data_IF_598770966619
#
_entry.id   IF_598770966619
#
_cell.length_a   1.000
_cell.length_b   1.000
_cell.length_c   1.000
_cell.angle_alpha   90.00
_cell.angle_beta   90.00
_cell.angle_gamma   90.00
#
_symmetry.space_group_name_H-M   'P 1'
#
loop_
_entity.id
_entity.type
_entity.pdbx_description
1 polymer ?
#
# COMPACT_ATOMS: atom_id res chain seq x y z
N UNK A 1 12.35 6.49 -4.65
CA UNK A 1 12.07 5.81 -3.52
C UNK A 1 12.20 4.44 -3.67
N UNK A 2 12.13 3.23 -3.11
CA UNK A 2 13.23 1.99 -2.64
C UNK A 2 13.07 1.02 -4.20
N UNK A 3 11.82 1.14 -4.80
CA UNK A 3 11.56 0.03 -5.67
C UNK A 3 11.53 -1.30 -5.32
N UNK A 4 11.61 -1.66 -3.94
CA UNK A 4 11.98 -2.98 -3.62
C UNK A 4 10.27 -3.58 -3.86
N UNK A 5 10.20 -4.55 -4.17
CA UNK A 5 9.08 -5.91 -4.27
C UNK A 5 8.66 -6.02 -3.07
N UNK A 6 7.44 -6.60 -2.83
CA UNK A 6 6.75 -6.90 -1.81
C UNK A 6 7.21 -7.88 -0.93
N UNK A 7 7.24 -9.10 -1.82
CA UNK A 7 8.20 -10.38 -0.96
C UNK A 7 9.53 -9.99 -0.61
N UNK A 8 10.29 -9.48 -1.69
CA UNK A 8 11.54 -8.55 -1.29
C UNK A 8 11.28 -8.05 0.20
N UNK A 9 10.27 -6.88 0.34
CA UNK A 9 10.54 -6.48 1.82
C UNK A 9 9.86 -7.33 3.01
N UNK A 10 9.82 -8.46 2.52
CA UNK A 10 9.33 -9.32 3.84
C UNK A 10 10.14 -9.86 4.27
N UNK A 11 11.29 -10.34 2.86
CA UNK A 11 12.19 -11.04 3.51
C UNK A 11 13.68 -10.00 4.70
N UNK A 12 13.37 -8.89 4.92
CA UNK A 12 14.10 -8.52 5.47
C UNK A 12 12.85 -8.07 7.05
N UNK A 13 13.95 -8.53 7.95
CA UNK A 13 12.88 -8.19 9.67
C UNK A 13 12.20 -6.93 9.57
N UNK A 14 12.62 -6.19 9.40
CA UNK A 14 12.27 -4.68 9.64
C UNK A 14 10.91 -4.34 8.97
N UNK A 15 11.15 -4.90 7.54
CA UNK A 15 10.30 -5.03 6.42
C UNK A 15 8.89 -5.59 6.57
N UNK A 16 9.32 -6.84 7.39
CA UNK A 16 7.81 -7.83 7.70
C UNK A 16 7.17 -7.02 8.93
N UNK A 17 7.67 -6.90 9.13
CA UNK A 17 7.31 -6.16 10.75
C UNK A 17 6.03 -5.05 10.10
N UNK A 18 6.57 -4.15 9.38
CA UNK A 18 5.74 -2.95 8.34
C UNK A 18 5.26 -2.72 8.05
N UNK A 19 5.02 -4.14 6.78
CA UNK A 19 4.36 -4.83 6.32
C UNK A 19 3.23 -5.75 6.57
N UNK A 20 3.05 -6.25 8.23
CA UNK A 20 2.23 -6.36 8.98
C UNK A 20 1.36 -5.14 9.69
N UNK A 21 2.00 -4.75 10.04
CA UNK A 21 1.48 -3.20 10.50
C UNK A 21 0.53 -2.38 9.53
N UNK A 22 0.70 -2.51 8.64
CA UNK A 22 0.08 -2.22 6.94
C UNK A 22 -1.03 -2.37 7.37
N UNK A 23 -1.02 -4.04 6.77
CA UNK A 23 -2.35 -4.76 6.41
C UNK A 23 -3.46 -4.74 7.83
N UNK A 24 -2.63 -4.62 9.00
CA UNK A 24 -3.03 -4.42 10.41
C UNK A 24 -3.76 -2.66 10.37
N UNK A 25 -3.66 -1.77 9.82
CA UNK A 25 -4.31 -0.56 9.80
C UNK A 25 -5.51 -1.06 8.63
N UNK A 26 -5.65 -1.63 7.55
CA UNK A 26 -6.85 -2.03 6.96
C UNK A 26 -7.63 -2.50 7.47
N UNK A 27 -7.21 -3.47 8.03
CA UNK A 27 -8.45 -4.36 8.63
C UNK A 27 -8.66 -3.65 10.30
N UNK A 28 -8.18 -2.72 10.83
CA UNK A 28 -8.95 -2.13 11.97
C UNK A 28 -10.11 -0.46 11.28
N UNK A 29 -9.28 -0.54 9.91
CA UNK A 29 -10.43 0.44 9.30
C UNK A 29 -11.73 0.11 8.85
N UNK A 30 -10.98 -1.62 8.35
CA UNK A 30 -12.67 -2.20 7.54
C UNK A 30 -13.33 -2.78 9.01
N UNK A 31 -13.16 -2.92 10.22
CA UNK A 31 -13.49 -2.95 11.47
C UNK A 31 -14.29 -2.12 11.69
N UNK A 32 -13.48 -0.97 11.67
CA UNK A 32 -14.55 0.41 12.29
C UNK A 32 -16.00 0.55 11.39
N UNK A 33 -15.65 0.34 9.89
CA UNK A 33 -16.30 0.20 9.35
C UNK A 33 -17.75 -0.66 9.40
N UNK A 34 -17.99 -1.27 10.28
CA UNK A 34 -18.76 -2.62 9.87
C UNK A 34 -18.81 -3.52 9.15
N UNK A 35 -17.19 -3.95 8.71
CA UNK A 35 -17.09 -4.85 8.03
C UNK A 35 -16.02 -5.87 8.76
N UNK A 36 -15.85 -7.00 9.43
CA UNK A 36 -15.44 -8.29 9.77
C UNK A 36 -14.62 -8.61 9.37
N UNK A 37 -13.23 -8.03 9.77
CA UNK A 37 -11.73 -8.42 9.23
C UNK A 37 -11.41 -9.14 10.41
N UNK A 38 -10.95 -10.96 10.53
CA UNK A 38 -10.55 -11.39 11.61
C UNK A 38 -9.12 -11.84 11.28
N UNK A 39 -8.10 -12.22 12.43
CA UNK A 39 -6.90 -12.58 12.11
C UNK A 39 -6.55 -13.32 11.52
N UNK A 40 -7.62 -14.38 10.37
CA UNK A 40 -6.94 -15.30 9.33
C UNK A 40 -7.23 -14.56 8.58
N UNK A 41 -8.01 -13.40 8.37
CA UNK A 41 -7.73 -13.08 7.02
C UNK A 41 -6.80 -12.03 6.62
N UNK A 42 -6.37 -11.57 7.83
CA UNK A 42 -4.60 -10.60 7.94
C UNK A 42 -3.87 -11.71 7.83
N UNK A 43 -3.69 -12.97 8.28
CA UNK A 43 -2.78 -13.44 7.75
C UNK A 43 -2.57 -14.22 6.25
N UNK A 44 -3.93 -14.61 6.22
CA UNK A 44 -4.13 -14.59 4.78
C UNK A 44 -3.25 -13.71 3.56
N UNK A 45 -4.16 -12.36 3.88
CA UNK A 45 -3.45 -11.67 2.51
C UNK A 45 -1.34 -11.08 3.13
N UNK A 46 -1.45 -11.47 4.40
CA UNK A 46 0.27 -11.62 4.39
C UNK A 46 0.57 -13.07 3.79
N UNK A 47 0.00 -14.26 3.81
CA UNK A 47 0.76 -15.50 3.06
C UNK A 47 0.53 -15.11 1.66
N UNK A 48 -0.47 -14.25 1.08
CA UNK A 48 -0.43 -14.17 -0.33
C UNK A 48 0.62 -13.34 -0.81
N UNK A 49 1.43 -12.55 0.08
CA UNK A 49 2.58 -11.55 -0.29
C UNK A 49 3.96 -12.56 0.13
N UNK A 50 3.89 -13.62 0.91
CA UNK A 50 4.73 -14.55 1.31
C UNK A 50 5.57 -15.03 0.05
N UNK A 51 4.06 -15.60 -0.25
CA UNK A 51 4.55 -17.07 -1.32
C UNK A 51 4.52 -16.54 -2.72
N UNK A 52 4.51 -14.46 -3.05
CA UNK A 52 4.90 -14.69 -4.56
C UNK A 52 6.36 -15.01 -4.67
N UNK A 53 6.98 -15.32 -6.14
CA UNK A 53 7.88 -15.15 -6.41
C UNK A 53 8.71 -13.88 -6.00
N UNK A 54 10.12 -13.91 -5.65
CA UNK A 54 10.75 -13.04 -5.52
C UNK A 54 11.08 -11.73 -6.60
N UNK A 55 10.97 -10.36 -6.67
CA UNK A 55 11.00 -9.47 -7.11
C UNK A 55 10.09 -9.58 -8.36
N UNK A 56 8.62 -10.21 -7.29
CA UNK A 56 7.47 -10.04 -7.92
C UNK A 56 6.90 -8.43 -7.71
N UNK A 57 6.36 -7.62 -8.82
CA UNK A 57 6.23 -6.15 -8.44
C UNK A 57 4.85 -6.09 -8.48
N UNK A 58 4.08 -5.07 -7.68
CA UNK A 58 2.56 -5.08 -7.99
C UNK A 58 2.52 -3.95 -9.17
N UNK A 59 1.12 -3.88 -9.55
CA UNK A 59 0.58 -3.02 -10.83
C UNK A 59 1.30 -1.64 -10.56
N UNK A 60 0.66 -0.72 -8.79
CA UNK A 60 1.39 0.06 -8.85
C UNK A 60 2.91 0.70 -9.13
N UNK A 61 3.09 -0.32 -8.83
CA UNK A 61 4.95 -0.14 -8.75
C UNK A 61 5.50 -0.55 -9.61
N UNK A 62 4.67 -0.94 -11.12
CA UNK A 62 5.17 -1.09 -12.24
C UNK A 62 4.86 0.20 -12.90
N UNK A 63 3.42 0.88 -12.78
CA UNK A 63 2.95 1.83 -13.01
C UNK A 63 3.96 3.51 -13.03
N UNK A 64 4.47 3.42 -11.60
CA UNK A 64 5.21 3.73 -11.32
C UNK A 64 6.53 4.13 -11.77
N UNK A 65 7.36 3.06 -12.15
CA UNK A 65 8.23 2.25 -12.80
C UNK A 65 8.37 3.11 -14.28
N UNK A 66 6.95 2.84 -15.27
CA UNK A 66 6.81 3.53 -16.57
C UNK A 66 6.12 4.87 -16.60
N UNK A 67 6.32 5.32 -15.25
CA UNK A 67 5.46 6.82 -15.08
C UNK A 67 3.98 7.25 -15.47
N UNK A 68 3.17 6.04 -15.73
CA UNK A 68 1.64 5.62 -15.94
C UNK A 68 1.10 6.25 -14.09
N UNK A 69 -0.17 7.20 -14.75
CA UNK A 69 -0.61 8.01 -13.53
C UNK A 69 -1.23 6.30 -12.28
N UNK A 70 -1.14 6.68 -11.03
CA UNK A 70 -1.16 5.77 -10.06
C UNK A 70 -2.92 5.56 -9.77
N UNK A 71 -3.28 4.22 -9.19
CA UNK A 71 -4.07 4.11 -8.03
C UNK A 71 -4.27 4.59 -7.02
N UNK A 72 -3.35 5.78 -6.44
CA UNK A 72 -2.96 5.79 -5.40
C UNK A 72 -4.29 6.01 -3.86
N UNK A 73 -5.20 7.35 -4.64
CA UNK A 73 -5.89 7.63 -3.72
C UNK A 73 -7.64 6.40 -4.39
N UNK A 74 -7.43 5.77 -4.83
CA UNK A 74 -8.18 4.72 -4.76
C UNK A 74 -8.01 3.30 -3.52
N UNK A 75 -6.80 2.96 -3.90
CA UNK A 75 -6.09 2.11 -2.82
C UNK A 75 -5.40 2.64 -1.68
N UNK A 76 -4.42 3.25 -1.36
CA UNK A 76 -3.46 3.68 -0.44
C UNK A 76 -4.86 5.33 0.46
N UNK A 77 -4.65 6.29 -0.81
CA UNK A 77 -5.64 7.21 0.28
C UNK A 77 -7.05 7.02 0.77
N UNK A 78 -7.50 5.84 0.13
CA UNK A 78 -9.03 5.29 0.73
C UNK A 78 -8.65 4.77 2.02
N UNK A 79 -7.80 4.00 2.28
CA UNK A 79 -7.64 3.12 3.78
C UNK A 79 -7.49 4.77 4.46
N UNK A 80 -6.60 5.78 4.18
CA UNK A 80 -6.31 7.31 5.17
C UNK A 80 -7.75 7.63 5.12
N UNK A 81 -8.07 7.99 4.53
CA UNK A 81 -9.73 8.47 4.32
C UNK A 81 -10.46 8.09 5.19
N UNK A 82 -10.69 6.96 5.24
CA UNK A 82 -12.03 6.38 5.82
C UNK A 82 -11.32 6.30 7.35
N UNK A 83 -10.32 6.03 7.49
CA UNK A 83 -9.59 6.01 9.10
C UNK A 83 -10.14 7.04 9.89
N UNK A 84 -9.29 8.48 9.02
CA UNK A 84 -9.85 9.82 9.30
C UNK A 84 -11.02 10.02 9.92
N UNK A 85 -12.03 9.37 9.11
CA UNK A 85 -13.80 9.67 8.88
C UNK A 85 -13.83 8.78 10.29
N UNK A 86 -13.34 7.91 10.95
CA UNK A 86 -14.29 6.60 11.92
C UNK A 86 -12.99 7.10 12.92
N UNK A 87 -11.92 8.14 13.10
CA UNK A 87 -11.34 7.81 14.46
C UNK A 87 -10.17 6.73 14.33
N UNK A 88 -9.52 6.04 13.39
CA UNK A 88 -8.37 4.87 13.43
C UNK A 88 -7.28 5.58 12.71
N UNK A 89 -6.40 5.14 13.11
CA UNK A 89 -5.10 6.00 12.74
C UNK A 89 -4.50 5.03 12.04
N UNK A 90 -3.73 5.64 10.63
CA UNK A 90 -3.42 4.63 9.64
C UNK A 90 -1.94 5.00 9.11
N UNK A 91 -0.88 5.55 10.40
CA UNK A 91 0.11 6.07 10.03
C UNK A 91 1.22 5.40 8.38
N UNK A 92 0.84 4.15 8.33
CA UNK A 92 1.72 3.38 7.44
C UNK A 92 1.14 4.27 5.88
N UNK A 93 -0.24 3.95 6.02
CA UNK A 93 -1.17 4.38 4.85
C UNK A 93 -0.49 5.65 4.30
N UNK A 94 -0.62 6.38 4.96
CA UNK A 94 -0.32 8.06 4.90
C UNK A 94 1.04 8.46 5.26
N UNK A 95 2.10 7.94 5.26
CA UNK A 95 3.60 7.99 4.58
C UNK A 95 3.25 7.21 3.29
N UNK A 96 2.99 6.41 3.59
CA UNK A 96 3.07 5.93 1.53
C UNK A 96 2.17 6.40 0.49
N UNK A 97 0.96 6.98 1.12
CA UNK A 97 0.23 8.20 0.45
C UNK A 97 1.08 9.01 0.07
N UNK A 98 1.52 10.01 1.24
CA UNK A 98 2.50 11.25 0.95
C UNK A 98 3.60 11.02 0.15
N UNK A 99 4.81 9.66 0.16
CA UNK A 99 5.73 9.55 -0.64
C UNK A 99 5.29 9.21 -2.21
N UNK A 100 4.08 8.71 -2.51
CA UNK A 100 3.67 8.71 -3.95
C UNK A 100 2.55 10.06 -4.19
N UNK A 101 2.85 10.93 -3.73
CA UNK A 101 1.40 11.81 -4.24
C UNK A 101 2.29 12.80 -5.26
N UNK A 102 3.55 13.06 -5.39
CA UNK A 102 4.22 13.71 -5.88
C UNK A 102 4.61 12.99 -7.80
N UNK A 103 4.33 11.77 -7.78
CA UNK A 103 3.84 10.58 -8.69
C UNK A 103 2.44 10.63 -9.88
N UNK A 104 1.72 11.01 -8.50
CA UNK A 104 -0.31 10.08 -9.11
C UNK A 104 -0.73 10.64 -10.85
N UNK A 105 -0.40 11.46 -11.49
CA UNK A 105 -0.13 11.50 -12.14
C UNK A 105 0.35 11.17 -13.82
N UNK A 106 1.41 10.61 -13.06
CA UNK A 106 3.16 10.12 -13.91
C UNK A 106 3.81 11.34 -13.82
N UNK A 107 4.95 11.81 -14.68
CA UNK A 107 5.32 12.93 -15.00
C UNK A 107 4.70 13.64 -15.53
N UNK A 108 5.18 14.93 -15.15
CA UNK A 108 4.74 16.01 -15.68
C UNK A 108 4.45 15.85 -17.41
N UNK A 109 3.42 16.33 -18.37
CA UNK A 109 3.23 16.16 -19.66
C UNK A 109 4.76 16.38 -20.14
N UNK A 110 5.85 15.98 -21.06
CA UNK A 110 6.87 16.24 -21.11
C UNK A 110 6.24 17.75 -22.41
N UNK A 111 7.00 18.95 -22.52
CA UNK A 111 6.30 20.05 -23.26
C UNK A 111 6.32 19.50 -24.70
N UNK A 112 5.61 19.92 -25.07
CA UNK A 112 5.17 19.38 -26.92
C UNK A 112 6.72 20.15 -27.39
N UNK A 113 7.31 19.44 -28.18
CA UNK A 113 8.75 19.84 -29.07
C UNK A 113 8.10 20.15 -30.45
#
# INVERSE_FOLDING_TARGET
>A
MARIAPRDLMDMPQGAELFKMAIAEVAAVANASGVDIGDDDVQTAISLIANRPLGARGSMQIDLADGKPLELEAIVGCVGRIGRNLGVPTPIHDLVNTMLLPHISGPPEAPCA
#
